data_IF_887359215675
#
_entry.id   IF_887359215675
#
_cell.length_a   1.000
_cell.length_b   1.000
_cell.length_c   1.000
_cell.angle_alpha   90.00
_cell.angle_beta   90.00
_cell.angle_gamma   90.00
#
_symmetry.space_group_name_H-M   'P 1'
#
loop_
_entity.id
_entity.type
_entity.pdbx_description
1 polymer ?
#
# COMPACT_ATOMS: atom_id res chain seq x y z
N UNK A 1 -7.10 23.31 8.51
CA UNK A 1 -7.86 22.37 9.57
C UNK A 1 -8.79 21.92 8.98
N UNK A 2 -8.76 20.84 7.55
CA UNK A 2 -9.47 20.61 6.93
C UNK A 2 -10.43 19.08 7.82
N UNK A 3 -11.87 18.89 8.02
CA UNK A 3 -13.15 18.50 8.62
C UNK A 3 -13.60 17.64 7.75
N UNK A 4 -13.84 16.74 7.55
CA UNK A 4 -15.15 16.34 6.18
C UNK A 4 -15.66 14.77 6.65
N UNK A 5 -16.78 14.84 6.76
CA UNK A 5 -17.77 13.63 7.49
C UNK A 5 -17.84 12.66 6.20
N UNK A 6 -17.70 11.67 6.09
CA UNK A 6 -18.27 10.34 5.76
C UNK A 6 -18.63 10.41 4.23
N UNK A 7 -17.69 10.03 3.36
CA UNK A 7 -18.53 8.94 1.77
C UNK A 7 -18.55 7.25 2.43
N UNK A 8 -19.77 7.02 2.51
CA UNK A 8 -19.92 5.54 2.59
C UNK A 8 -20.09 4.69 1.31
N UNK A 9 -19.56 4.79 0.43
CA UNK A 9 -19.59 3.84 -1.07
C UNK A 9 -17.95 3.55 -1.40
N UNK A 10 -17.79 2.34 -0.52
CA UNK A 10 -16.50 1.31 -1.07
C UNK A 10 -16.90 0.58 -2.31
N UNK A 11 -17.29 0.92 -3.36
CA UNK A 11 -17.14 0.18 -4.72
C UNK A 11 -15.65 -0.40 -4.70
N UNK A 12 -15.53 -1.76 -5.77
CA UNK A 12 -14.45 -2.32 -6.38
C UNK A 12 -12.94 -0.74 -6.94
N UNK A 13 -14.32 -0.10 -7.75
CA UNK A 13 -13.59 1.11 -7.97
C UNK A 13 -13.19 2.26 -7.86
N UNK A 14 -13.41 2.50 -6.18
CA UNK A 14 -12.81 3.39 -5.31
C UNK A 14 -11.71 3.17 -4.69
N UNK A 15 -11.74 1.53 -4.28
CA UNK A 15 -10.78 0.68 -3.88
C UNK A 15 -9.49 1.01 -4.67
N UNK A 16 -9.34 0.67 -6.22
CA UNK A 16 -8.22 0.73 -7.07
C UNK A 16 -7.96 2.39 -6.78
N UNK A 17 -9.10 3.29 -7.19
CA UNK A 17 -8.60 4.96 -7.12
C UNK A 17 -7.81 5.46 -5.43
N UNK A 18 -8.61 5.05 -4.58
CA UNK A 18 -7.80 5.69 -3.41
C UNK A 18 -6.37 5.27 -3.00
N UNK A 19 -5.88 3.41 -3.75
CA UNK A 19 -5.02 3.21 -3.91
C UNK A 19 -4.04 3.43 -4.34
N UNK A 20 -3.68 4.13 -5.54
CA UNK A 20 -3.07 4.89 -6.39
C UNK A 20 -3.17 6.40 -6.00
N UNK A 21 -4.08 7.17 -5.23
CA UNK A 21 -4.07 8.46 -4.56
C UNK A 21 -3.83 9.14 -3.74
N UNK A 22 -3.15 7.90 -2.48
CA UNK A 22 -2.57 7.92 -0.80
C UNK A 22 -1.23 8.43 -1.58
N UNK A 23 -1.31 9.78 -1.93
CA UNK A 23 -0.25 10.72 -1.95
C UNK A 23 0.43 11.45 -0.73
N UNK A 24 1.65 10.64 -0.24
CA UNK A 24 2.72 11.16 0.24
C UNK A 24 3.74 10.30 1.20
N UNK A 25 3.67 9.15 0.33
CA UNK A 25 4.78 8.34 0.66
C UNK A 25 6.10 8.13 0.22
N UNK A 26 7.22 7.84 0.89
CA UNK A 26 8.60 8.38 0.23
C UNK A 26 8.68 6.54 -0.99
N UNK A 27 8.17 5.56 -1.31
CA UNK A 27 8.39 4.55 -1.30
C UNK A 27 7.42 3.28 -1.06
N UNK A 28 6.54 3.02 -2.01
CA UNK A 28 5.62 1.63 -1.55
C UNK A 28 6.46 0.16 -1.64
N UNK A 29 6.29 -0.57 -0.73
CA UNK A 29 7.20 -1.93 -0.19
C UNK A 29 5.44 -2.75 -0.54
N UNK A 30 5.21 -3.73 -1.49
CA UNK A 30 4.22 -4.64 -1.21
C UNK A 30 4.88 -6.37 -1.31
N UNK A 31 4.65 -6.64 -0.05
CA UNK A 31 5.23 -8.25 0.10
C UNK A 31 4.05 -9.17 0.01
N UNK A 32 3.70 -9.89 -0.99
CA UNK A 32 2.37 -11.18 -1.07
C UNK A 32 3.31 -12.82 -0.56
N UNK A 33 4.95 -12.51 -0.40
CA UNK A 33 5.33 -13.65 0.31
C UNK A 33 6.71 -13.20 0.72
N UNK A 34 6.62 -13.16 1.98
CA UNK A 34 8.39 -13.57 2.46
C UNK A 34 9.15 -14.00 2.26
N UNK A 35 9.17 -15.45 2.00
CA UNK A 35 9.87 -16.04 0.91
C UNK A 35 9.56 -16.80 -0.44
N UNK A 36 10.27 -16.73 -1.46
CA UNK A 36 9.98 -17.25 -2.55
C UNK A 36 11.33 -18.62 -2.83
N UNK A 37 11.12 -19.72 -3.03
CA UNK A 37 11.79 -20.67 -3.61
C UNK A 37 11.51 -21.19 -5.27
N UNK A 38 12.05 -21.61 -5.94
CA UNK A 38 12.11 -21.91 -7.26
C UNK A 38 11.25 -23.77 -7.38
N UNK A 39 10.64 -23.80 -7.50
CA UNK A 39 10.47 -25.38 -7.57
C UNK A 39 9.49 -25.91 -6.01
N UNK A 40 9.37 -25.15 -5.18
CA UNK A 40 9.02 -25.21 -4.01
C UNK A 40 7.68 -24.29 -3.94
N UNK A 41 7.28 -23.05 -3.52
CA UNK A 41 7.06 -21.81 -2.78
C UNK A 41 5.37 -22.25 -4.02
N UNK A 42 4.56 -21.97 -3.54
CA UNK A 42 2.78 -22.23 -4.30
C UNK A 42 2.89 -20.43 -4.31
N UNK A 43 2.83 -20.26 -5.29
CA UNK A 43 2.23 -18.71 -5.73
C UNK A 43 0.83 -18.88 -5.94
N UNK A 44 0.08 -17.59 -5.69
CA UNK A 44 -1.27 -17.36 -5.99
C UNK A 44 -2.29 -18.31 -6.98
N UNK A 45 -2.84 -18.86 -6.89
CA UNK A 45 -4.00 -20.19 -7.54
C UNK A 45 -3.28 -21.11 -7.56
N UNK A 46 -2.69 -21.40 -6.41
CA UNK A 46 -1.72 -23.14 -6.15
C UNK A 46 -0.61 -23.51 -7.06
N UNK A 47 0.07 -22.60 -8.02
CA UNK A 47 1.07 -22.33 -9.17
C UNK A 47 2.43 -22.92 -8.25
N UNK A 48 3.16 -23.60 -8.85
CA UNK A 48 4.81 -24.13 -8.19
C UNK A 48 5.56 -22.76 -8.97
N UNK A 49 6.14 -22.03 -8.35
CA UNK A 49 7.22 -20.66 -8.34
C UNK A 49 8.12 -21.28 -9.53
N UNK A 50 8.14 -20.90 -10.73
CA UNK A 50 9.22 -21.51 -11.22
C UNK A 50 10.26 -20.58 -11.68
N UNK A 51 10.05 -19.32 -11.60
CA UNK A 51 11.74 -18.82 -11.72
C UNK A 51 11.31 -16.91 -10.98
N UNK A 52 12.23 -16.50 -10.11
CA UNK A 52 12.28 -15.22 -9.69
C UNK A 52 12.74 -14.35 -10.21
N UNK A 53 12.27 -13.67 -10.99
CA UNK A 53 13.01 -12.36 -12.05
C UNK A 53 12.66 -10.60 -11.01
N UNK A 54 13.88 -10.21 -10.56
CA UNK A 54 13.49 -8.81 -9.92
C UNK A 54 13.97 -7.68 -11.19
N UNK A 55 12.69 -6.72 -11.15
CA UNK A 55 13.19 -5.76 -12.45
C UNK A 55 12.73 -4.37 -11.12
N UNK A 56 13.95 -3.56 -11.62
CA UNK A 56 14.35 -2.33 -11.17
C UNK A 56 14.22 -1.10 -11.91
N UNK A 57 13.54 -0.26 -11.65
CA UNK A 57 13.48 1.25 -12.35
C UNK A 57 14.35 1.74 -12.24
N UNK A 58 14.78 2.22 -13.41
CA UNK A 58 16.17 3.05 -14.02
C UNK A 58 15.64 4.67 -13.16
N UNK A 59 16.16 5.04 -12.31
CA UNK A 59 16.03 6.67 -12.06
C UNK A 59 14.05 7.27 -11.94
N UNK A 60 13.44 6.04 -11.12
CA UNK A 60 11.99 6.14 -10.72
C UNK A 60 11.61 7.50 -10.56
N UNK A 61 12.63 8.56 -9.81
CA UNK A 61 11.51 9.40 -9.27
C UNK A 61 12.22 10.57 -10.40
N UNK A 62 13.34 10.74 -11.15
CA UNK A 62 13.62 11.20 -11.75
C UNK A 62 12.25 11.40 -13.27
N UNK A 63 12.63 10.27 -13.67
CA UNK A 63 11.21 10.10 -14.84
C UNK A 63 10.17 10.71 -14.02
N UNK A 64 9.60 10.37 -12.83
CA UNK A 64 8.21 10.81 -12.56
C UNK A 64 8.54 12.61 -12.60
N UNK A 65 9.52 13.43 -12.03
CA UNK A 65 9.59 14.62 -12.30
C UNK A 65 9.91 14.84 -13.72
N UNK A 66 9.92 14.41 -14.70
CA UNK A 66 9.86 14.42 -15.99
C UNK A 66 8.41 14.61 -16.91
N UNK A 67 7.80 14.00 -16.28
CA UNK A 67 5.90 14.37 -16.51
C UNK A 67 5.16 15.26 -16.40
N UNK A 68 3.93 15.31 -16.94
CA UNK A 68 3.14 16.62 -16.07
C UNK A 68 3.13 17.04 -14.55
N UNK A 69 3.63 17.76 -13.65
CA UNK A 69 3.09 17.76 -12.54
C UNK A 69 2.44 18.73 -12.30
N UNK A 70 1.42 19.16 -11.42
CA UNK A 70 0.74 19.93 -10.66
C UNK A 70 1.67 20.86 -10.25
N UNK A 71 1.22 22.23 -10.56
CA UNK A 71 1.77 23.31 -9.94
C UNK A 71 1.03 24.63 -9.99
N UNK A 72 1.61 25.27 -8.86
CA UNK A 72 0.57 26.32 -8.57
C UNK A 72 -0.33 26.53 -7.13
N UNK A 73 -1.16 27.51 -6.87
CA UNK A 73 -1.19 27.28 -5.67
C UNK A 73 -2.35 26.14 -5.65
N UNK A 74 -1.96 25.97 -4.33
CA UNK A 74 -2.98 25.08 -3.93
C UNK A 74 -4.48 25.29 -3.51
N UNK A 75 -5.79 24.99 -3.69
CA UNK A 75 -7.08 25.45 -3.62
C UNK A 75 -7.45 24.33 -3.14
N UNK A 76 -8.65 24.99 -2.32
CA UNK A 76 -9.72 23.83 -1.88
C UNK A 76 -11.01 24.11 -2.29
N UNK A 77 -11.71 22.95 -2.70
CA UNK A 77 -13.19 22.73 -3.59
C UNK A 77 -13.55 21.97 -2.65
N UNK A 78 -15.20 22.56 -2.30
CA UNK A 78 -16.25 21.95 -1.75
C UNK A 78 -16.52 20.96 -2.40
N UNK A 79 -17.05 19.69 -1.70
CA UNK A 79 -17.54 18.38 -2.45
C UNK A 79 -18.90 18.17 -2.86
N UNK A 80 -18.96 18.02 -4.16
CA UNK A 80 -19.59 18.06 -5.22
C UNK A 80 -20.21 16.43 -5.60
N UNK A 81 -21.37 16.49 -6.51
CA UNK A 81 -21.93 15.22 -6.46
C UNK A 81 -21.19 14.63 -7.75
N UNK A 82 -20.59 15.02 -8.48
CA UNK A 82 -20.00 14.51 -9.77
C UNK A 82 -18.17 14.42 -9.78
N UNK A 83 -18.07 14.50 -8.27
CA UNK A 83 -16.37 14.69 -8.14
C UNK A 83 -16.00 13.28 -8.47
N UNK A 84 -16.41 12.35 -8.17
CA UNK A 84 -16.37 10.62 -8.82
C UNK A 84 -16.01 10.48 -9.77
N UNK A 85 -16.27 11.29 -10.93
CA UNK A 85 -16.94 11.00 -11.74
C UNK A 85 -15.85 11.83 -12.69
N UNK A 86 -15.60 13.00 -12.31
CA UNK A 86 -14.31 13.54 -12.74
C UNK A 86 -13.02 13.01 -12.30
N UNK A 87 -12.73 12.59 -11.15
CA UNK A 87 -11.83 12.31 -10.85
C UNK A 87 -11.09 11.02 -11.93
N UNK A 88 -12.10 10.07 -11.81
CA UNK A 88 -12.15 8.74 -13.20
C UNK A 88 -12.08 9.36 -14.20
N UNK A 89 -12.47 10.43 -14.82
CA UNK A 89 -12.12 10.87 -16.11
C UNK A 89 -10.95 11.44 -16.22
N UNK A 90 -10.17 11.92 -14.76
CA UNK A 90 -9.04 12.79 -15.06
C UNK A 90 -9.23 14.28 -15.50
N UNK A 91 -9.90 14.50 -14.94
CA UNK A 91 -10.60 15.93 -15.40
C UNK A 91 -10.17 16.78 -14.23
N UNK A 92 -10.48 15.99 -12.92
CA UNK A 92 -9.68 16.59 -11.17
C UNK A 92 -8.49 15.73 -10.73
N UNK A 93 -7.93 16.41 -10.27
CA UNK A 93 -6.62 16.24 -9.72
C UNK A 93 -6.35 16.41 -8.23
N UNK A 94 -6.83 16.21 -7.21
CA UNK A 94 -6.06 16.20 -5.65
C UNK A 94 -5.95 15.47 -4.72
N UNK A 95 -6.34 16.28 -3.37
CA UNK A 95 -6.21 15.13 -1.99
C UNK A 95 -7.88 14.94 -1.67
N UNK A 96 -8.00 13.89 -1.63
CA UNK A 96 -9.70 13.60 -0.93
C UNK A 96 -9.70 13.07 0.36
N UNK A 97 -9.93 14.13 1.33
CA UNK A 97 -10.23 13.09 2.65
C UNK A 97 -11.96 12.84 2.65
N UNK A 98 -11.67 11.05 2.74
CA UNK A 98 -12.65 9.80 2.77
C UNK A 98 -12.46 9.13 4.11
N UNK A 99 -13.37 8.45 4.99
CA UNK A 99 -13.98 7.52 5.56
C UNK A 99 -13.76 6.50 4.69
N UNK A 100 -13.17 5.38 5.05
CA UNK A 100 -12.64 3.90 4.73
C UNK A 100 -13.44 2.93 5.10
N UNK A 101 -14.53 1.99 4.81
CA UNK A 101 -15.13 1.17 5.54
C UNK A 101 -14.81 -0.36 4.65
N UNK A 102 -14.49 -1.12 5.50
CA UNK A 102 -14.32 -2.17 4.92
C UNK A 102 -15.89 -3.24 4.29
N UNK A 103 -16.46 -3.72 3.30
CA UNK A 103 -17.12 -4.66 3.49
C UNK A 103 -17.01 -6.18 3.70
N UNK A 104 -17.37 -6.68 4.61
CA UNK A 104 -17.30 -7.83 5.18
C UNK A 104 -17.02 -9.18 4.07
N UNK A 105 -17.79 -9.19 2.85
CA UNK A 105 -17.89 -10.15 1.90
C UNK A 105 -16.36 -10.10 0.47
N UNK A 106 -15.74 -8.88 1.34
CA UNK A 106 -14.49 -8.72 0.34
C UNK A 106 -12.84 -8.83 0.84
N UNK A 107 -12.92 -9.94 1.84
CA UNK A 107 -11.83 -9.50 2.84
C UNK A 107 -10.84 -10.81 1.62
N UNK A 108 -11.71 -11.72 1.62
CA UNK A 108 -10.86 -12.76 0.63
C UNK A 108 -10.24 -12.11 -0.47
N UNK A 109 -10.68 -11.55 -0.77
CA UNK A 109 -9.97 -10.26 -2.20
C UNK A 109 -9.00 -9.96 -1.97
N UNK A 110 -8.74 -9.16 -0.77
CA UNK A 110 -8.08 -8.08 -0.07
C UNK A 110 -7.43 -8.81 0.94
N UNK A 111 -7.49 -9.88 1.57
CA UNK A 111 -6.36 -10.73 2.41
C UNK A 111 -4.98 -10.60 2.11
N UNK A 112 -4.29 -10.31 0.73
CA UNK A 112 -3.02 -9.99 0.13
C UNK A 112 -3.32 -9.00 -0.31
N UNK A 113 -4.40 -7.93 -0.38
CA UNK A 113 -3.64 -6.54 0.13
C UNK A 113 -3.86 -5.51 1.17
N UNK A 114 -2.90 -4.38 1.28
CA UNK A 114 -2.70 -3.84 2.61
C UNK A 114 -3.33 -2.52 2.40
N UNK A 115 -4.49 -2.33 2.98
CA UNK A 115 -5.14 -1.18 2.79
C UNK A 115 -5.60 -0.63 3.34
N UNK A 116 -4.48 -0.41 4.67
CA UNK A 116 -4.49 0.68 5.80
C UNK A 116 -3.11 0.85 5.86
N UNK A 117 -2.41 2.23 6.32
CA UNK A 117 -1.16 2.16 6.80
C UNK A 117 -1.35 2.58 8.36
N UNK A 118 -0.53 1.52 8.87
CA UNK A 118 -0.41 2.20 10.40
C UNK A 118 1.09 1.95 11.19
N UNK A 119 1.17 3.03 11.88
CA UNK A 119 2.10 3.50 12.75
C UNK A 119 2.10 2.91 13.77
N UNK A 120 2.88 1.56 14.02
CA UNK A 120 2.66 0.75 15.22
C UNK A 120 4.34 0.24 15.69
N UNK A 121 4.40 -0.20 17.28
CA UNK A 121 5.57 -0.56 17.56
C UNK A 121 5.58 -1.63 17.03
N UNK A 122 6.57 -2.19 16.59
CA UNK A 122 6.60 -3.90 15.85
C UNK A 122 8.07 -4.75 16.60
N UNK A 123 7.62 -5.72 17.46
CA UNK A 123 8.91 -6.31 17.89
C UNK A 123 8.98 -7.54 16.88
N UNK A 124 10.55 -7.47 16.16
CA UNK A 124 10.58 -8.84 15.14
C UNK A 124 11.07 -9.84 15.61
N UNK A 125 9.44 -10.62 16.30
CA UNK A 125 9.71 -12.12 16.56
C UNK A 125 9.00 -13.31 15.85
N UNK A 126 9.63 -14.61 15.83
CA UNK A 126 9.47 -15.30 14.80
C UNK A 126 7.63 -15.10 14.01
N UNK A 127 6.65 -14.99 15.16
CA UNK A 127 5.54 -14.74 14.69
C UNK A 127 5.04 -13.58 13.79
N UNK A 128 5.53 -12.39 14.31
CA UNK A 128 5.31 -11.36 13.22
C UNK A 128 6.24 -10.94 12.09
N UNK A 129 7.39 -11.50 11.93
CA UNK A 129 8.18 -11.48 10.74
C UNK A 129 8.52 -12.91 10.37
N UNK A 130 7.84 -13.65 10.65
CA UNK A 130 7.84 -14.96 10.26
C UNK A 130 9.35 -15.76 10.23
N UNK A 131 9.48 -17.24 10.69
CA UNK A 131 10.84 -17.72 10.77
C UNK A 131 11.74 -17.64 10.04
N UNK A 132 11.71 -17.52 8.31
CA UNK A 132 12.99 -17.29 7.63
C UNK A 132 13.10 -16.05 8.08
N UNK A 133 12.54 -14.82 8.17
CA UNK A 133 13.22 -13.30 8.48
C UNK A 133 13.63 -13.37 9.83
N UNK A 134 13.30 -14.20 10.77
CA UNK A 134 13.45 -14.05 11.99
C UNK A 134 15.00 -14.64 11.97
N UNK A 135 15.27 -16.07 11.56
CA UNK A 135 16.58 -16.53 11.68
C UNK A 135 17.48 -15.67 10.78
N UNK A 136 17.15 -14.78 9.82
CA UNK A 136 17.94 -14.33 8.76
C UNK A 136 18.47 -12.73 10.22
N UNK A 137 17.21 -12.20 10.87
CA UNK A 137 17.59 -11.54 11.79
C UNK A 137 18.50 -11.87 12.85
N UNK A 138 18.63 -12.92 13.80
CA UNK A 138 19.57 -13.43 14.39
C UNK A 138 20.98 -13.57 13.94
N UNK A 139 20.96 -13.75 12.42
CA UNK A 139 22.26 -13.75 12.04
C UNK A 139 23.21 -12.89 11.69
N UNK A 140 22.51 -11.72 12.16
CA UNK A 140 23.17 -9.92 11.90
C UNK A 140 23.74 -9.95 13.43
N UNK A 141 24.96 -10.00 13.34
CA UNK A 141 25.58 -9.23 14.26
C UNK A 141 25.79 -7.96 14.62
N UNK A 142 25.99 -7.43 13.46
CA UNK A 142 25.62 -5.35 13.88
C UNK A 142 24.10 -5.30 12.85
N UNK A 143 23.54 -3.93 13.43
CA UNK A 143 21.77 -4.00 12.94
C UNK A 143 20.97 -4.87 12.57
N UNK A 144 20.95 -5.80 13.89
CA UNK A 144 20.14 -6.85 14.14
C UNK A 144 18.64 -5.64 14.61
N UNK A 145 17.62 -5.93 13.75
CA UNK A 145 16.21 -5.33 13.89
C UNK A 145 15.52 -5.39 15.38
N UNK A 146 15.51 -4.27 16.24
CA UNK A 146 15.03 -4.57 17.58
C UNK A 146 13.41 -4.03 17.27
N UNK A 147 12.58 -4.37 18.40
CA UNK A 147 11.94 -3.21 18.47
C UNK A 147 11.72 -2.06 18.43
N UNK A 148 10.67 -1.23 17.32
CA UNK A 148 10.73 -0.38 17.01
C UNK A 148 9.47 0.30 16.60
N UNK A 149 9.12 1.21 16.04
CA UNK A 149 7.97 1.63 15.87
C UNK A 149 7.86 1.78 14.32
N UNK A 150 7.51 1.12 13.34
CA UNK A 150 7.42 1.00 11.71
C UNK A 150 5.95 1.27 11.45
N UNK A 151 5.96 2.36 10.02
CA UNK A 151 4.49 1.96 9.38
C UNK A 151 4.49 0.59 8.77
N UNK A 152 3.33 -0.12 8.72
CA UNK A 152 3.38 -1.32 8.31
C UNK A 152 1.98 -0.94 7.31
N UNK A 153 1.75 -1.51 6.24
CA UNK A 153 1.02 -1.92 5.61
C UNK A 153 -0.18 -2.82 6.34
N UNK A 154 -1.47 -2.59 6.69
CA UNK A 154 -2.24 -3.66 7.46
C UNK A 154 -3.93 -4.18 6.89
N UNK A 155 -4.18 -5.11 6.55
CA UNK A 155 -5.50 -5.25 6.08
C UNK A 155 -7.05 -5.01 7.39
N UNK A 156 -6.08 -4.99 8.82
CA UNK A 156 -6.86 -4.97 10.15
C UNK A 156 -6.77 -3.50 10.40
N UNK A 157 -7.81 -3.24 11.34
CA UNK A 157 -7.65 -1.94 12.19
C UNK A 157 -6.51 -2.47 13.30
#
# INVERSE_FOLDING_TARGET
MLTVWSIRLMNKNMISIVRWKLTSQVGHYFFSNRFAKRNETKIHGGKICKNVIGYDANALYIWCLGNKMPCGRLTTIDVYDDIIDDINDGKTFGFLQCDTERPEHLNDYFSDRTAIFKNIEIDPTDEIIGRHMFGYNQTRDKGKAKKSRKLIGSFWY
#
